data_IF_659222323382
#
_entry.id   IF_659222323382
#
_cell.length_a   1.000
_cell.length_b   1.000
_cell.length_c   1.000
_cell.angle_alpha   90.00
_cell.angle_beta   90.00
_cell.angle_gamma   90.00
#
_symmetry.space_group_name_H-M   'P 1'
#
loop_
_entity.id
_entity.type
_entity.pdbx_description
1 polymer ?
#
# COMPACT_ATOMS: atom_id res chain seq x y z
N UNK A 1 -14.53 26.44 -3.89
CA UNK A 1 -13.23 26.46 -3.23
C UNK A 1 -11.89 25.32 -3.47
N UNK A 2 -11.08 25.13 -3.99
CA UNK A 2 -9.92 24.02 -4.09
C UNK A 2 -9.26 23.75 -2.90
N UNK A 3 -9.30 22.81 -2.17
CA UNK A 3 -8.29 22.43 -1.03
C UNK A 3 -6.85 22.87 -0.98
N UNK A 4 -6.08 23.48 -1.41
CA UNK A 4 -4.56 23.83 -1.44
C UNK A 4 -3.60 22.98 -1.27
N UNK A 5 -3.11 22.45 -1.77
CA UNK A 5 -2.60 20.56 -1.88
C UNK A 5 -0.77 21.32 -0.81
N UNK A 6 -0.26 20.53 -0.13
CA UNK A 6 1.06 21.09 -0.25
C UNK A 6 2.14 19.56 -0.07
N UNK A 7 2.98 19.74 -1.32
CA UNK A 7 3.57 18.55 -1.41
C UNK A 7 4.60 18.29 -0.20
N UNK A 8 5.48 17.04 -0.12
CA UNK A 8 6.11 16.38 0.67
C UNK A 8 7.17 17.78 1.27
N UNK A 9 7.83 18.21 0.17
CA UNK A 9 9.26 19.17 0.71
C UNK A 9 8.44 20.63 1.15
N UNK A 10 7.04 21.11 0.64
CA UNK A 10 6.04 22.35 1.26
C UNK A 10 6.14 22.23 2.76
N UNK A 11 5.88 20.88 2.55
CA UNK A 11 5.53 20.26 4.62
C UNK A 11 6.84 20.56 5.30
N UNK A 12 7.83 19.89 4.88
CA UNK A 12 8.79 19.52 5.86
C UNK A 12 9.35 20.92 5.88
N UNK A 13 9.63 21.99 4.72
CA UNK A 13 9.88 23.62 4.82
C UNK A 13 9.26 24.37 6.09
N UNK A 14 7.52 24.11 5.99
CA UNK A 14 7.00 24.86 6.96
C UNK A 14 7.42 24.13 8.52
N UNK A 15 7.53 23.13 8.59
CA UNK A 15 7.49 22.23 9.90
C UNK A 15 8.90 23.27 10.27
N UNK A 16 10.27 23.28 9.71
CA UNK A 16 11.90 23.86 9.89
C UNK A 16 11.64 25.03 10.46
N UNK A 17 10.18 25.74 9.79
CA UNK A 17 9.93 27.01 9.87
C UNK A 17 9.35 26.95 10.87
N UNK A 18 8.36 26.40 11.46
CA UNK A 18 7.53 26.36 12.89
C UNK A 18 8.78 26.42 14.19
N UNK A 19 9.52 24.89 13.77
CA UNK A 19 10.69 24.99 14.76
C UNK A 19 11.69 26.70 15.00
N UNK A 20 12.08 26.95 13.93
CA UNK A 20 12.72 27.94 13.98
C UNK A 20 12.05 29.11 14.01
N UNK A 21 10.70 29.35 13.96
CA UNK A 21 10.44 31.04 14.20
C UNK A 21 9.23 30.88 14.84
N UNK A 22 8.72 29.80 15.06
CA UNK A 22 7.72 29.61 16.33
C UNK A 22 5.99 29.32 15.24
N UNK A 23 5.18 28.60 16.05
CA UNK A 23 4.03 27.86 15.38
C UNK A 23 3.53 29.13 14.79
N UNK A 24 3.26 30.25 15.43
CA UNK A 24 2.34 31.27 15.47
C UNK A 24 1.99 32.44 14.10
N UNK A 25 3.77 32.85 14.07
CA UNK A 25 3.97 33.45 13.29
C UNK A 25 4.27 32.87 11.26
N UNK A 26 4.62 31.06 11.45
CA UNK A 26 4.17 30.38 10.22
C UNK A 26 3.07 29.94 10.04
N UNK A 27 1.72 29.76 11.05
CA UNK A 27 0.92 29.82 10.50
C UNK A 27 0.47 30.91 9.72
N UNK A 28 0.46 32.00 10.44
CA UNK A 28 0.21 33.30 9.41
C UNK A 28 0.84 33.52 8.19
N UNK A 29 1.91 33.54 8.22
CA UNK A 29 2.92 33.62 7.11
C UNK A 29 2.39 33.01 5.75
N UNK A 30 1.73 30.95 6.02
CA UNK A 30 1.92 30.13 5.35
C UNK A 30 -0.31 30.06 4.85
N UNK A 31 -0.48 31.02 5.72
CA UNK A 31 -1.75 31.00 5.81
C UNK A 31 -3.09 29.42 6.08
N UNK A 32 -2.23 28.81 6.66
CA UNK A 32 -3.06 27.17 7.32
C UNK A 32 -2.99 27.12 9.25
N UNK A 33 -3.57 26.17 9.69
CA UNK A 33 -3.98 26.29 10.67
C UNK A 33 -3.13 25.53 11.31
N UNK A 34 -2.68 25.81 12.74
CA UNK A 34 -1.73 25.02 13.76
C UNK A 34 -1.83 23.62 13.87
N UNK A 35 -3.15 23.06 13.46
CA UNK A 35 -3.93 21.72 13.38
C UNK A 35 -3.12 20.79 12.07
N UNK A 36 -2.59 22.20 11.10
CA UNK A 36 -1.97 20.97 10.10
C UNK A 36 -0.45 21.03 10.60
N UNK A 37 0.12 21.49 11.10
CA UNK A 37 1.52 21.71 11.50
C UNK A 37 1.73 20.67 12.59
N UNK A 38 0.77 20.58 13.74
CA UNK A 38 0.56 19.52 14.56
C UNK A 38 0.72 17.79 14.17
N UNK A 39 0.10 17.78 13.09
CA UNK A 39 -0.93 16.23 12.67
C UNK A 39 0.59 16.24 11.37
N UNK A 40 0.74 17.16 10.54
CA UNK A 40 2.32 16.88 9.78
C UNK A 40 3.69 16.29 10.75
N UNK A 41 3.61 17.07 12.07
CA UNK A 41 4.66 16.37 13.08
C UNK A 41 4.29 15.18 13.23
N UNK A 42 3.36 15.11 14.07
CA UNK A 42 2.98 13.48 14.23
C UNK A 42 3.04 12.50 12.76
N UNK A 43 2.69 12.71 11.58
CA UNK A 43 3.09 12.01 10.41
C UNK A 43 4.32 12.03 10.62
N UNK A 44 5.43 13.26 10.16
CA UNK A 44 6.71 12.97 10.43
C UNK A 44 7.47 11.87 11.27
N UNK A 45 6.80 11.97 12.55
CA UNK A 45 7.54 11.28 14.07
C UNK A 45 7.37 9.39 13.53
N UNK A 46 6.08 9.49 13.05
CA UNK A 46 5.51 8.20 13.27
C UNK A 46 5.85 7.48 11.37
N UNK A 47 5.99 7.94 10.79
CA UNK A 47 6.32 7.61 9.02
C UNK A 47 7.37 7.95 8.45
N UNK A 48 8.13 8.94 9.20
CA UNK A 48 9.70 9.81 8.86
C UNK A 48 8.88 10.48 7.09
N UNK A 49 9.48 11.01 6.40
CA UNK A 49 9.27 11.72 5.09
C UNK A 49 8.29 11.10 4.30
N UNK A 50 8.07 9.71 4.22
CA UNK A 50 6.73 8.72 3.60
C UNK A 50 5.81 9.28 4.39
N UNK A 51 5.49 9.17 5.58
CA UNK A 51 4.15 10.05 6.57
C UNK A 51 3.73 10.88 5.90
N UNK A 52 4.31 11.71 5.29
CA UNK A 52 3.91 13.15 5.06
C UNK A 52 3.56 13.23 3.39
N UNK A 53 3.29 12.07 2.95
CA UNK A 53 3.03 11.81 1.53
C UNK A 53 1.41 11.88 2.00
N UNK A 54 0.82 12.57 0.94
CA UNK A 54 -0.90 12.04 0.71
C UNK A 54 -1.11 11.12 0.88
N UNK A 55 -1.78 10.46 1.46
CA UNK A 55 -3.17 9.30 1.53
C UNK A 55 -3.44 9.24 0.40
N UNK A 56 -2.29 7.88 -0.76
CA UNK A 56 -3.02 7.45 -1.59
C UNK A 56 -3.92 6.20 -1.21
N UNK A 57 -5.31 7.10 -1.82
CA UNK A 57 -6.30 6.13 -1.82
C UNK A 57 -6.16 5.16 -2.32
N UNK A 58 -5.72 3.42 -2.71
CA UNK A 58 -5.84 2.67 -2.79
C UNK A 58 -7.01 2.48 -3.65
N UNK A 59 -6.69 2.29 -4.99
CA UNK A 59 -8.17 2.80 -5.85
C UNK A 59 -9.05 1.38 -5.34
N UNK A 60 -9.72 1.07 -5.04
CA UNK A 60 -10.94 -0.13 -4.59
C UNK A 60 -11.31 -0.89 -5.58
N UNK A 61 -11.06 -0.51 -7.10
CA UNK A 61 -11.47 -1.70 -8.00
C UNK A 61 -9.61 -2.35 -8.50
N UNK A 62 -8.47 -1.81 -7.72
CA UNK A 62 -7.15 -2.24 -8.26
C UNK A 62 -7.04 -3.34 -6.86
N UNK A 63 -7.96 -2.51 -5.80
CA UNK A 63 -7.95 -3.59 -4.62
C UNK A 63 -8.49 -5.01 -4.88
N UNK A 64 -9.51 -4.66 -5.20
CA UNK A 64 -10.62 -6.24 -5.72
C UNK A 64 -9.99 -6.52 -6.82
N UNK A 65 -9.31 -6.13 -7.64
CA UNK A 65 -8.63 -6.96 -8.56
C UNK A 65 -7.53 -7.61 -7.99
N UNK A 66 -6.90 -7.42 -7.65
CA UNK A 66 -5.46 -7.73 -6.51
C UNK A 66 -5.96 -8.82 -5.64
N UNK A 67 -7.11 -8.68 -4.89
CA UNK A 67 -7.84 -10.32 -3.93
C UNK A 67 -8.39 -11.19 -5.23
N UNK A 68 -8.97 -10.90 -6.07
CA UNK A 68 -9.21 -11.84 -6.99
C UNK A 68 -8.18 -12.92 -8.18
N UNK A 69 -6.94 -11.89 -8.34
CA UNK A 69 -5.74 -12.36 -8.74
C UNK A 69 -5.31 -13.38 -7.63
N UNK A 70 -5.16 -13.08 -6.66
CA UNK A 70 -4.70 -13.88 -5.33
C UNK A 70 -5.83 -14.93 -5.24
N UNK A 71 -6.95 -14.72 -5.66
CA UNK A 71 -7.68 -16.15 -5.30
C UNK A 71 -7.84 -17.17 -6.73
N UNK A 72 -7.03 -16.64 -7.51
CA UNK A 72 -7.18 -17.39 -9.43
C UNK A 72 -5.27 -17.96 -9.08
N UNK A 73 -4.82 -17.53 -8.60
CA UNK A 73 -3.51 -18.05 -8.40
C UNK A 73 -3.45 -19.12 -7.56
N UNK A 74 -4.16 -18.99 -6.47
CA UNK A 74 -4.23 -20.13 -5.36
C UNK A 74 -5.48 -21.52 -6.13
N UNK A 75 -6.51 -21.02 -7.09
CA UNK A 75 -7.23 -22.05 -7.91
C UNK A 75 -6.48 -22.63 -8.77
N UNK A 76 -5.43 -21.91 -9.31
CA UNK A 76 -4.86 -22.36 -10.70
C UNK A 76 -3.38 -23.60 -9.35
N UNK A 77 -2.98 -22.83 -8.80
CA UNK A 77 -2.20 -23.84 -8.40
C UNK A 77 -2.36 -25.20 -7.62
N UNK A 78 -3.95 -25.19 -6.86
CA UNK A 78 -4.70 -26.40 -6.51
C UNK A 78 -4.94 -27.37 -7.76
N UNK A 79 -5.44 -26.60 -8.91
CA UNK A 79 -5.93 -27.84 -9.76
C UNK A 79 -4.54 -27.85 -10.40
N UNK A 80 -3.43 -27.53 -10.69
CA UNK A 80 -1.97 -27.81 -10.92
C UNK A 80 -1.57 -29.02 -10.23
N UNK A 81 -1.47 -29.24 -8.66
CA UNK A 81 -1.28 -30.15 -7.98
C UNK A 81 -2.13 -31.46 -8.31
N UNK A 82 -3.74 -31.22 -8.29
CA UNK A 82 -4.53 -32.36 -8.45
C UNK A 82 -4.45 -32.75 -9.71
N UNK A 83 -4.02 -32.19 -11.31
CA UNK A 83 -3.67 -32.79 -12.52
C UNK A 83 -1.93 -33.61 -11.89
N UNK A 84 -1.05 -33.18 -11.82
CA UNK A 84 -0.03 -33.94 -11.09
C UNK A 84 0.05 -35.53 -10.63
N UNK A 85 -1.20 -35.18 -9.50
CA UNK A 85 -1.48 -36.41 -8.49
C UNK A 85 -2.15 -37.43 -9.44
N UNK A 86 -3.21 -37.01 -10.42
CA UNK A 86 -3.76 -37.68 -11.57
C UNK A 86 -3.47 -38.33 -12.61
N UNK A 87 -1.79 -37.91 -13.03
CA UNK A 87 -1.36 -38.53 -14.08
C UNK A 87 -0.53 -39.32 -13.14
N UNK A 88 0.29 -39.27 -11.94
CA UNK A 88 0.81 -39.92 -11.29
C UNK A 88 0.25 -41.54 -11.02
N UNK A 89 -1.03 -41.06 -10.49
CA UNK A 89 -1.70 -42.66 -10.39
C UNK A 89 -2.29 -43.09 -11.63
N UNK A 90 -2.42 -42.45 -13.01
CA UNK A 90 -2.84 -43.43 -14.20
C UNK A 90 -1.65 -43.94 -14.63
N UNK A 91 -0.31 -43.16 -14.38
CA UNK A 91 1.00 -44.23 -14.84
C UNK A 91 0.77 -45.19 -14.07
N UNK A 92 0.95 -45.34 -12.64
CA UNK A 92 0.99 -46.40 -11.74
C UNK A 92 0.05 -48.01 -12.07
N UNK A 93 -1.35 -47.58 -12.48
CA UNK A 93 -2.48 -48.34 -13.07
C UNK A 93 -1.69 -48.43 -14.51
N UNK A 94 -1.31 -47.89 -15.22
CA UNK A 94 -1.01 -48.22 -16.73
C UNK A 94 0.60 -49.47 -16.41
N UNK A 95 1.32 -49.19 -15.43
CA UNK A 95 2.29 -50.27 -15.14
C UNK A 95 2.27 -51.35 -14.18
N UNK A 96 0.90 -51.34 -13.13
CA UNK A 96 0.35 -52.43 -13.06
C UNK A 96 -0.13 -53.44 -13.97
N UNK A 97 -0.49 -53.05 -15.18
CA UNK A 97 -1.50 -53.76 -15.77
C UNK A 97 -0.95 -54.01 -17.06
N UNK A 98 0.62 -54.07 -17.27
CA UNK A 98 1.40 -54.48 -18.05
C UNK A 98 2.24 -55.51 -17.01
N UNK A 99 2.22 -55.76 -16.52
CA UNK A 99 3.24 -56.72 -15.43
C UNK A 99 2.02 -58.36 -14.98
N UNK A 100 0.96 -58.13 -15.17
CA UNK A 100 -0.01 -59.38 -14.88
C UNK A 100 -0.37 -59.80 -16.33
#
# INVERSE_FOLDING_TARGET
MSRRKFSVEEKLAILKEAEATGIAQTIRRHGIYAKMIYRWRDQLETGGRDGLKAYQRVDPELRRLQLENLALKKLVAEKELALAVKEELLKKTQSRNKTG
#
